data_IF_836159687625
#
_entry.id   IF_836159687625
#
_cell.length_a   1.000
_cell.length_b   1.000
_cell.length_c   1.000
_cell.angle_alpha   90.00
_cell.angle_beta   90.00
_cell.angle_gamma   90.00
#
_symmetry.space_group_name_H-M   'P 1'
#
loop_
_entity.id
_entity.type
_entity.pdbx_description
1 polymer ?
#
# COMPACT_ATOMS: atom_id res chain seq x y z
N UNK A 1 21.95 -9.90 -19.07
CA UNK A 1 20.85 -9.30 -18.41
C UNK A 1 21.02 -8.07 -18.04
N UNK A 2 20.37 -6.86 -18.78
CA UNK A 2 20.81 -6.03 -18.11
C UNK A 2 19.92 -5.67 -16.59
N UNK A 3 20.63 -5.08 -15.58
CA UNK A 3 20.26 -4.69 -14.74
C UNK A 3 18.98 -3.73 -14.37
N UNK A 4 18.40 -3.62 -13.53
CA UNK A 4 17.14 -3.08 -13.16
C UNK A 4 17.61 -1.46 -13.35
N UNK A 5 17.13 -0.49 -13.88
CA UNK A 5 17.30 1.04 -13.50
C UNK A 5 17.32 1.19 -12.42
N UNK A 6 18.74 2.39 -11.95
CA UNK A 6 18.70 2.37 -10.06
C UNK A 6 17.70 3.12 -9.45
N UNK A 7 16.30 3.84 -10.27
CA UNK A 7 15.33 3.90 -9.54
C UNK A 7 14.36 2.49 -9.39
N UNK A 8 14.38 2.42 -10.07
CA UNK A 8 13.73 0.50 -10.23
C UNK A 8 14.16 -0.53 -8.96
N UNK A 9 15.66 -0.40 -9.12
CA UNK A 9 16.01 -0.87 -7.53
C UNK A 9 15.88 -0.37 -6.63
N UNK A 10 15.90 0.71 -5.82
CA UNK A 10 15.67 1.24 -4.78
C UNK A 10 14.28 0.85 -4.59
N UNK A 11 13.28 1.03 -5.47
CA UNK A 11 11.85 1.15 -5.32
C UNK A 11 12.30 -0.60 -4.65
N UNK A 12 12.48 -1.30 -5.16
CA UNK A 12 12.28 -3.14 -5.30
C UNK A 12 13.40 -3.23 -3.73
N UNK A 13 14.10 -2.63 -3.21
CA UNK A 13 14.62 -2.62 -1.74
C UNK A 13 13.86 -2.07 -0.78
N UNK A 14 12.80 -1.06 -1.26
CA UNK A 14 11.62 -0.49 -0.57
C UNK A 14 10.77 -1.08 -0.37
N UNK A 15 10.01 -2.26 -0.99
CA UNK A 15 9.05 -3.25 -1.30
C UNK A 15 9.53 -4.32 -0.34
N UNK A 16 10.83 -4.36 -0.34
CA UNK A 16 11.33 -5.47 -0.02
C UNK A 16 11.55 -5.19 1.84
N UNK A 17 11.81 -4.12 1.88
CA UNK A 17 12.06 -3.69 3.31
C UNK A 17 10.59 -3.23 4.21
N UNK A 18 9.71 -3.34 3.30
CA UNK A 18 7.82 -3.10 3.87
C UNK A 18 7.27 -4.45 4.18
N UNK A 19 7.67 -5.54 2.99
CA UNK A 19 7.36 -6.72 3.55
C UNK A 19 7.89 -7.23 5.17
N UNK A 20 9.69 -6.97 5.31
CA UNK A 20 10.03 -7.24 6.38
C UNK A 20 9.22 -6.79 7.29
N UNK A 21 9.13 -5.25 7.46
CA UNK A 21 8.69 -4.77 8.70
C UNK A 21 7.11 -5.50 8.76
N UNK A 22 6.82 -5.96 7.73
CA UNK A 22 4.75 -6.14 8.00
C UNK A 22 4.93 -7.85 8.48
N UNK A 23 5.81 -8.25 7.94
CA UNK A 23 5.62 -9.41 8.39
C UNK A 23 5.91 -9.56 10.26
N UNK A 24 6.55 -8.95 10.69
CA UNK A 24 6.64 -8.59 12.18
C UNK A 24 5.51 -8.09 12.78
N UNK A 25 4.64 -7.19 12.19
CA UNK A 25 3.65 -6.55 12.54
C UNK A 25 2.77 -7.66 12.36
N UNK A 26 2.20 -8.12 11.67
CA UNK A 26 1.00 -9.21 11.39
C UNK A 26 0.94 -10.17 12.31
N UNK A 27 2.30 -11.09 12.62
CA UNK A 27 2.47 -11.46 14.01
C UNK A 27 2.17 -11.11 15.35
N UNK A 28 1.89 -10.07 15.19
CA UNK A 28 1.57 -8.81 16.26
C UNK A 28 0.06 -8.70 16.57
N UNK A 29 -0.65 -8.16 15.56
CA UNK A 29 -1.63 -7.55 15.22
C UNK A 29 -3.48 -8.93 14.05
N UNK A 30 -2.57 -9.65 14.04
CA UNK A 30 -3.61 -10.71 13.30
C UNK A 30 -4.40 -10.01 11.98
N UNK A 31 -5.34 -10.76 12.14
CA UNK A 31 -6.90 -10.32 10.94
C UNK A 31 -7.47 -8.78 11.17
N UNK A 32 -6.72 -8.01 12.62
CA UNK A 32 -7.73 -7.02 13.20
C UNK A 32 -8.33 -5.90 12.20
N UNK A 33 -7.04 -5.67 10.84
CA UNK A 33 -7.40 -4.54 9.70
C UNK A 33 -8.35 -4.82 8.74
N UNK A 34 -9.14 -5.89 8.53
CA UNK A 34 -10.12 -6.47 8.39
C UNK A 34 -11.37 -7.08 8.55
N UNK A 35 -11.87 -7.32 10.54
CA UNK A 35 -12.74 -7.64 11.10
C UNK A 35 -13.61 -7.12 10.80
N UNK A 36 -13.92 -5.87 10.39
CA UNK A 36 -15.34 -5.10 9.83
C UNK A 36 -15.32 -5.01 8.54
N UNK A 37 -15.23 -5.78 7.42
CA UNK A 37 -15.19 -5.78 6.12
C UNK A 37 -14.48 -4.27 5.31
N UNK A 38 -14.81 -4.14 4.05
CA UNK A 38 -14.09 -3.30 3.25
C UNK A 38 -14.37 -2.01 3.79
N UNK A 39 -15.50 -1.15 4.03
CA UNK A 39 -15.66 -0.08 4.61
C UNK A 39 -15.24 0.77 6.02
N UNK A 40 -15.60 -0.57 7.14
CA UNK A 40 -15.48 0.16 8.25
C UNK A 40 -13.97 -0.19 8.62
N UNK A 41 -13.70 -1.07 8.23
CA UNK A 41 -11.39 -1.55 8.38
C UNK A 41 -10.80 -1.61 7.40
N UNK A 42 -10.96 -1.47 6.46
CA UNK A 42 -9.68 -1.51 5.75
C UNK A 42 -10.00 0.01 5.04
N UNK A 43 -11.12 0.48 4.72
CA UNK A 43 -11.09 1.90 3.63
C UNK A 43 -10.81 2.73 4.61
N UNK A 44 -11.20 2.34 6.30
CA UNK A 44 -11.06 3.22 7.00
C UNK A 44 -9.38 3.61 7.84
N UNK A 45 -8.97 2.39 7.99
CA UNK A 45 -7.38 2.76 7.87
C UNK A 45 -6.69 3.18 6.72
N UNK A 46 -6.93 3.07 5.51
CA UNK A 46 -6.02 3.56 4.47
C UNK A 46 -6.51 5.23 4.55
N UNK A 47 -7.83 5.63 4.26
CA UNK A 47 -8.46 6.64 4.48
C UNK A 47 -7.43 7.98 5.74
N UNK A 48 -7.58 7.22 7.08
CA UNK A 48 -6.77 8.22 8.29
C UNK A 48 -5.10 7.96 7.72
N UNK A 49 -5.04 7.07 7.12
CA UNK A 49 -3.05 7.09 6.14
C UNK A 49 -2.62 7.91 5.45
N UNK A 50 -4.07 7.97 4.53
CA UNK A 50 -4.22 9.25 3.50
C UNK A 50 -4.47 10.84 4.02
N UNK A 51 -5.21 10.82 5.02
CA UNK A 51 -5.58 12.09 5.72
C UNK A 51 -4.13 12.98 6.06
N UNK A 52 -3.33 11.96 6.90
CA UNK A 52 -2.60 12.13 7.52
C UNK A 52 -0.91 12.83 6.54
N UNK A 53 -0.93 12.36 5.29
CA UNK A 53 -0.51 12.75 4.14
C UNK A 53 -0.80 13.78 4.18
N UNK A 54 -2.17 14.43 4.09
CA UNK A 54 -2.35 15.29 3.07
C UNK A 54 -2.17 16.45 4.04
N UNK A 55 -2.29 16.68 5.51
CA UNK A 55 -1.76 17.26 6.73
C UNK A 55 -0.22 17.76 6.24
N UNK A 56 0.44 16.40 5.92
CA UNK A 56 2.20 17.01 6.19
C UNK A 56 2.48 17.48 4.72
N UNK A 57 1.77 17.19 3.47
CA UNK A 57 2.49 17.65 2.34
C UNK A 57 1.78 19.36 2.30
N UNK A 58 0.23 19.60 2.36
CA UNK A 58 -0.31 20.57 2.13
C UNK A 58 -0.56 21.41 3.43
N UNK A 59 -0.76 21.27 4.60
CA UNK A 59 -0.65 22.17 5.45
C UNK A 59 0.79 22.45 6.35
N UNK A 60 1.67 21.78 5.76
CA UNK A 60 2.99 21.45 6.18
C UNK A 60 3.11 21.63 7.39
N UNK A 61 2.71 20.66 8.34
CA UNK A 61 2.55 20.63 9.95
C UNK A 61 2.71 19.45 10.04
N UNK A 62 4.41 19.61 10.91
CA UNK A 62 4.69 18.32 11.56
C UNK A 62 3.42 17.27 12.04
N UNK A 63 3.13 16.06 11.50
CA UNK A 63 2.74 15.07 11.95
C UNK A 63 3.17 14.90 13.53
N UNK A 64 2.26 15.20 14.51
CA UNK A 64 2.94 15.16 16.02
C UNK A 64 3.14 13.46 16.34
N UNK A 65 2.57 12.98 15.69
CA UNK A 65 2.32 11.25 16.28
C UNK A 65 3.13 9.72 15.05
N UNK A 66 3.63 10.62 14.46
CA UNK A 66 3.59 9.74 13.55
C UNK A 66 5.08 10.25 12.17
N UNK A 67 6.12 9.30 11.94
CA UNK A 67 7.08 9.89 10.86
C UNK A 67 6.24 9.82 9.58
N UNK A 68 6.81 10.79 8.53
CA UNK A 68 6.30 11.21 7.30
C UNK A 68 6.28 9.52 6.17
N UNK A 69 7.52 9.11 6.66
CA UNK A 69 7.90 7.52 5.80
C UNK A 69 7.21 6.42 6.23
N UNK A 70 6.59 6.46 8.03
CA UNK A 70 6.01 5.68 8.30
C UNK A 70 4.50 5.17 8.09
N UNK A 71 3.94 6.55 7.89
CA UNK A 71 2.84 6.93 7.10
C UNK A 71 2.21 6.59 5.37
N UNK A 72 3.39 6.76 4.88
CA UNK A 72 3.65 6.40 3.42
C UNK A 72 3.64 4.72 3.50
N UNK A 73 4.90 4.70 4.48
CA UNK A 73 4.90 3.10 4.64
C UNK A 73 3.25 2.47 4.68
N UNK A 74 2.83 2.37 5.71
CA UNK A 74 1.72 1.42 6.21
C UNK A 74 0.46 2.23 5.22
N UNK A 75 -0.08 3.73 4.42
CA UNK A 75 -0.93 3.53 3.30
C UNK A 75 -0.29 2.58 2.53
N UNK A 76 0.93 2.31 1.83
CA UNK A 76 1.26 0.94 0.56
C UNK A 76 1.02 -0.09 1.52
N UNK A 77 1.17 -0.78 2.43
CA UNK A 77 0.90 -1.84 2.78
C UNK A 77 -0.90 -2.06 3.34
N UNK A 78 -1.22 -1.06 3.00
CA UNK A 78 -3.10 -1.31 3.97
C UNK A 78 -3.72 -1.11 2.11
N UNK A 79 -2.86 -0.74 1.42
CA UNK A 79 -3.58 -0.67 0.13
C UNK A 79 -3.06 -2.02 -0.44
N UNK A 80 -2.17 -2.91 -0.28
CA UNK A 80 -1.63 -4.04 -0.37
C UNK A 80 -2.45 -4.74 0.05
N UNK A 81 -3.20 -4.61 1.72
CA UNK A 81 -3.79 -5.75 1.74
C UNK A 81 -4.98 -5.54 1.43
N UNK A 82 -5.50 -4.33 1.10
CA UNK A 82 -6.94 -4.45 0.69
C UNK A 82 -6.78 -5.20 -0.71
N UNK A 83 -5.91 -5.16 -1.35
CA UNK A 83 -5.92 -6.24 -2.77
C UNK A 83 -5.95 -8.07 -2.13
N UNK A 84 -5.07 -8.16 -0.83
CA UNK A 84 -5.12 -9.63 -0.59
C UNK A 84 -6.66 -9.86 -0.29
N UNK A 85 -7.53 -8.94 0.43
CA UNK A 85 -8.97 -9.22 0.81
C UNK A 85 -9.58 -9.06 -0.82
N UNK A 86 -9.18 -8.58 -1.63
CA UNK A 86 -10.25 -8.68 -2.79
C UNK A 86 -10.10 -10.03 -3.40
N UNK A 87 -8.68 -10.45 -3.45
CA UNK A 87 -8.59 -11.36 -3.99
C UNK A 87 -8.99 -13.08 -3.46
N UNK A 88 -8.87 -12.76 -2.28
CA UNK A 88 -9.87 -13.97 -1.18
C UNK A 88 -11.51 -13.87 -1.53
N UNK A 89 -12.32 -12.84 -1.42
CA UNK A 89 -13.39 -12.63 -0.82
C UNK A 89 -14.16 -12.55 -2.46
N UNK A 90 -13.42 -11.41 -3.44
CA UNK A 90 -13.76 -11.66 -5.06
C UNK A 90 -12.65 -12.02 -6.29
N UNK A 91 -12.14 -13.37 -5.98
CA UNK A 91 -11.23 -13.86 -7.14
C UNK A 91 -11.81 -13.73 -8.47
N UNK A 92 -12.96 -14.06 -8.87
CA UNK A 92 -13.11 -13.64 -10.80
C UNK A 92 -12.96 -12.52 -10.69
N UNK A 93 -13.09 -11.57 -9.94
CA UNK A 93 -12.92 -9.80 -10.36
C UNK A 93 -11.53 -9.76 -10.03
N UNK A 94 -11.18 -10.35 -9.23
CA UNK A 94 -9.36 -9.78 -8.90
C UNK A 94 -8.78 -10.64 -10.09
N UNK A 95 -9.41 -11.82 -10.41
CA UNK A 95 -8.45 -12.11 -12.03
C UNK A 95 -8.64 -11.43 -12.97
N UNK A 96 -10.14 -10.76 -13.22
CA UNK A 96 -10.23 -10.32 -14.29
C UNK A 96 -10.05 -8.64 -14.52
N UNK A 97 -8.71 -8.45 -13.33
CA UNK A 97 -8.39 -7.04 -13.18
C UNK A 97 -7.27 -6.89 -14.11
N UNK A 98 -6.37 -8.17 -14.75
CA UNK A 98 -5.42 -8.83 -15.31
C UNK A 98 -4.47 -7.98 -14.42
N UNK A 99 -3.95 -8.27 -13.34
CA UNK A 99 -2.80 -7.99 -11.97
C UNK A 99 -1.98 -8.77 -12.55
N UNK A 100 -0.57 -8.59 -11.90
CA UNK A 100 0.63 -8.97 -12.40
C UNK A 100 0.71 -10.14 -11.89
N UNK A 101 -0.23 -10.92 -10.84
CA UNK A 101 -0.34 -11.90 -9.58
C UNK A 101 -1.88 -12.38 -9.58
N UNK A 102 -1.98 -13.67 -9.17
CA UNK A 102 -3.79 -14.40 -9.78
C UNK A 102 -4.00 -13.89 -8.31
N UNK A 103 -5.78 -14.10 -8.07
CA UNK A 103 -6.46 -14.41 -6.56
C UNK A 103 -5.80 -15.53 -6.06
N UNK A 104 -5.30 -16.16 -6.27
CA UNK A 104 -4.58 -17.32 -5.77
C UNK A 104 -3.21 -17.69 -5.16
N UNK A 105 -2.53 -17.00 -6.05
CA UNK A 105 -1.14 -15.97 -5.47
C UNK A 105 -1.37 -15.48 -4.04
N UNK A 106 -2.29 -14.35 -4.25
CA UNK A 106 -2.45 -13.69 -2.97
C UNK A 106 -3.91 -13.56 -2.88
N UNK A 107 -4.34 -14.87 -2.18
CA UNK A 107 -5.74 -14.96 -1.45
C UNK A 107 -4.94 -14.69 0.28
N UNK A 108 -5.34 -14.11 0.74
CA UNK A 108 -5.34 -13.63 2.24
C UNK A 108 -5.41 -14.99 3.14
N UNK A 109 -6.05 -16.08 2.50
CA UNK A 109 -5.79 -17.38 3.03
C UNK A 109 -4.18 -18.21 3.31
N UNK A 110 -3.61 -17.43 2.46
CA UNK A 110 -1.93 -17.31 2.93
C UNK A 110 -1.65 -16.60 3.90
N UNK A 111 -2.15 -15.65 4.40
CA UNK A 111 -1.92 -15.12 5.40
C UNK A 111 -0.71 -13.95 4.90
N UNK A 112 0.41 -13.77 5.75
CA UNK A 112 1.59 -13.24 5.37
C UNK A 112 2.11 -13.47 4.27
N UNK A 113 1.85 -14.37 3.62
CA UNK A 113 2.92 -15.17 2.53
C UNK A 113 2.25 -13.73 1.10
N UNK A 114 0.43 -13.41 1.18
CA UNK A 114 0.01 -13.15 0.25
C UNK A 114 0.75 -11.62 -0.03
N UNK A 115 0.89 -10.78 1.26
CA UNK A 115 1.30 -9.53 1.21
C UNK A 115 2.51 -9.62 0.64
N UNK A 116 3.76 -10.41 1.11
CA UNK A 116 4.80 -10.86 0.60
C UNK A 116 5.10 -10.86 -1.26
N UNK A 117 3.54 -12.01 -1.55
CA UNK A 117 3.88 -12.40 -3.21
C UNK A 117 3.32 -10.95 -3.86
N UNK A 118 2.57 -10.23 -3.18
CA UNK A 118 1.94 -8.82 -3.92
C UNK A 118 2.80 -8.02 -3.99
N UNK A 119 4.20 -7.79 -2.85
CA UNK A 119 5.42 -7.00 -2.57
C UNK A 119 6.11 -7.22 -3.97
N UNK A 120 6.37 -8.54 -4.14
CA UNK A 120 7.09 -8.66 -4.85
C UNK A 120 7.15 -8.81 -6.67
N UNK A 121 5.58 -8.74 -6.80
CA UNK A 121 5.15 -8.63 -7.87
C UNK A 121 5.22 -7.36 -8.67
N UNK A 122 5.03 -6.32 -7.10
CA UNK A 122 5.13 -5.14 -7.18
C UNK A 122 6.40 -4.55 -7.59
N UNK A 123 7.37 -5.18 -7.17
CA UNK A 123 8.43 -4.67 -7.29
C UNK A 123 9.17 -5.12 -8.97
N UNK A 124 8.80 -6.04 -9.38
CA UNK A 124 9.10 -6.35 -10.83
C UNK A 124 8.25 -5.57 -11.79
N UNK A 125 6.93 -4.83 -11.67
CA UNK A 125 6.18 -4.64 -12.44
C UNK A 125 7.30 -2.83 -13.13
N UNK A 126 7.29 -3.17 -14.27
CA UNK A 126 7.97 -1.94 -14.88
C UNK A 126 6.67 -0.48 -14.78
N UNK A 127 7.29 0.80 -14.25
CA UNK A 127 6.48 1.96 -13.82
C UNK A 127 7.48 2.66 -13.80
N UNK A 128 7.31 4.08 -14.64
CA UNK A 128 7.58 5.65 -14.60
C UNK A 128 7.65 5.78 -13.13
N UNK A 129 9.04 6.48 -13.13
CA UNK A 129 9.05 7.15 -11.52
C UNK A 129 8.76 7.96 -11.78
N UNK A 130 8.00 8.89 -10.82
CA UNK A 130 7.98 10.52 -10.46
C UNK A 130 9.22 11.28 -10.46
N UNK A 131 8.94 12.12 -10.87
CA UNK A 131 10.23 12.75 -10.82
C UNK A 131 10.78 13.82 -9.53
N UNK A 132 9.99 13.82 -8.54
CA UNK A 132 10.23 14.02 -7.05
C UNK A 132 8.50 13.64 -6.32
N UNK A 133 8.89 13.97 -5.09
CA UNK A 133 8.50 13.71 -3.99
C UNK A 133 6.60 13.96 -4.05
N UNK A 134 6.78 15.47 -4.66
CA UNK A 134 5.81 15.98 -5.03
C UNK A 134 4.90 15.47 -6.38
N UNK A 135 5.84 15.15 -7.26
CA UNK A 135 5.29 14.35 -8.27
C UNK A 135 4.43 12.80 -7.68
N UNK A 136 4.58 12.23 -6.96
CA UNK A 136 4.89 11.04 -6.37
C UNK A 136 3.35 11.33 -5.05
N UNK A 137 3.75 12.58 -4.88
CA UNK A 137 2.21 12.55 -3.83
C UNK A 137 1.31 12.98 -4.78
N UNK A 138 1.14 13.84 -5.64
CA UNK A 138 -0.07 13.89 -6.74
C UNK A 138 -0.37 12.37 -6.90
N UNK A 139 0.55 11.20 -7.58
CA UNK A 139 0.17 10.24 -8.40
C UNK A 139 -1.18 9.78 -7.18
N UNK A 140 -0.35 9.61 -5.84
CA UNK A 140 -1.13 8.90 -4.94
C UNK A 140 -2.19 9.87 -4.69
N UNK A 141 -2.68 11.17 -4.86
CA UNK A 141 -4.00 11.82 -4.55
C UNK A 141 -4.92 11.04 -6.01
N UNK A 142 -4.40 11.14 -7.01
CA UNK A 142 -5.35 10.43 -7.87
C UNK A 142 -6.07 9.52 -7.42
N UNK A 143 -5.09 8.35 -7.04
CA UNK A 143 -5.10 6.68 -7.12
C UNK A 143 -6.11 6.80 -5.77
N UNK A 144 -5.91 7.41 -4.99
CA UNK A 144 -6.02 7.04 -3.42
C UNK A 144 -8.07 7.95 -3.58
N UNK A 145 -7.85 9.25 -4.24
CA UNK A 145 -8.84 10.15 -4.76
C UNK A 145 -10.38 9.15 -5.32
N UNK A 146 -9.71 8.53 -6.55
CA UNK A 146 -10.76 7.75 -7.31
C UNK A 146 -10.93 6.66 -6.78
N UNK A 147 -10.28 5.82 -5.71
CA UNK A 147 -10.84 4.54 -5.30
C UNK A 147 -11.77 4.75 -3.83
N UNK A 148 -11.76 6.37 -3.39
CA UNK A 148 -12.30 7.24 -2.52
C UNK A 148 -13.76 7.71 -3.07
N UNK A 149 -13.68 7.67 -4.20
CA UNK A 149 -14.99 8.17 -4.64
C UNK A 149 -16.22 7.01 -4.72
N UNK A 150 -15.12 5.98 -5.68
CA UNK A 150 -15.83 4.37 -5.50
C UNK A 150 -16.63 4.26 -4.37
N UNK A 151 -15.85 4.21 -3.19
CA UNK A 151 -15.98 3.03 -2.22
C UNK A 151 -17.44 4.59 -1.35
N UNK A 152 -17.29 5.48 -1.56
CA UNK A 152 -18.46 6.77 -0.77
C UNK A 152 -19.26 6.70 -1.67
N UNK A 153 -19.34 6.37 -3.14
CA UNK A 153 -20.64 6.09 -3.64
C UNK A 153 -21.26 4.77 -3.28
N UNK A 154 -20.71 3.99 -3.12
CA UNK A 154 -21.23 2.70 -2.74
C UNK A 154 -21.82 2.78 -0.70
N UNK A 155 -21.32 3.35 -0.50
CA UNK A 155 -22.33 3.87 1.32
C UNK A 155 -23.34 4.71 1.25
N UNK A 156 -23.64 5.38 0.34
CA UNK A 156 -24.20 6.60 -0.13
C UNK A 156 -26.00 5.61 -0.73
N UNK A 157 -26.86 6.10 -0.15
CA UNK A 157 -28.45 5.99 -0.98
C UNK A 157 -28.58 6.37 -1.89
N UNK A 158 -29.18 5.78 -2.47
CA UNK A 158 -29.40 6.40 -4.11
C UNK A 158 -28.06 6.51 -5.46
N UNK A 159 -26.92 5.78 -5.32
CA UNK A 159 -25.89 6.26 -6.24
C UNK A 159 -26.19 5.94 -7.64
N UNK A 160 -26.08 6.18 -8.65
CA UNK A 160 -26.05 5.75 -9.80
C UNK A 160 -25.09 4.10 -9.83
N UNK A 161 -26.06 3.01 -9.81
CA UNK A 161 -25.01 1.69 -10.20
C UNK A 161 -23.98 1.69 -11.26
N UNK A 162 -23.90 2.55 -11.83
CA UNK A 162 -22.61 2.82 -12.64
C UNK A 162 -21.79 4.02 -12.01
N UNK A 163 -21.67 4.13 -10.82
CA UNK A 163 -20.42 4.97 -10.00
C UNK A 163 -19.79 4.06 -9.12
N UNK A 164 -20.46 3.46 -8.82
CA UNK A 164 -20.17 1.92 -8.02
C UNK A 164 -18.99 1.21 -8.58
N UNK A 165 -17.74 1.44 -8.66
CA UNK A 165 -16.42 0.23 -9.45
C UNK A 165 -16.54 -0.77 -9.02
N UNK A 166 -16.68 -1.52 -9.65
CA UNK A 166 -16.49 -3.31 -9.50
C UNK A 166 -15.27 -3.70 -9.12
N UNK A 167 -15.52 -4.55 -8.40
CA UNK A 167 -14.19 -4.99 -7.70
C UNK A 167 -12.71 -5.12 -8.25
N UNK A 168 -13.02 -5.66 -9.93
CA UNK A 168 -11.80 -5.23 -10.96
C UNK A 168 -11.42 -4.44 -10.72
N UNK A 169 -12.04 -2.80 -11.44
CA UNK A 169 -12.04 -1.56 -10.86
C UNK A 169 -10.82 -1.02 -9.63
N UNK A 170 -11.59 -2.02 -8.80
CA UNK A 170 -10.84 -1.61 -7.23
C UNK A 170 -9.72 -1.49 -7.26
N UNK A 171 -9.82 -3.18 -7.38
CA UNK A 171 -8.63 -4.15 -7.45
C UNK A 171 -6.60 -3.43 -8.48
N UNK A 172 -7.42 -3.03 -9.71
CA UNK A 172 -6.61 -1.81 -10.04
C UNK A 172 -6.18 -0.90 -9.35
N UNK A 173 -7.27 -0.23 -8.97
CA UNK A 173 -6.98 1.10 -8.26
C UNK A 173 -5.92 1.25 -7.06
N UNK A 174 -6.33 -0.15 -6.44
CA UNK A 174 -5.42 -0.81 -5.03
C UNK A 174 -4.64 -0.88 -5.37
N UNK A 175 -3.91 -1.38 -6.97
CA UNK A 175 -2.62 -1.53 -7.14
C UNK A 175 -1.94 -0.44 -7.84
N UNK A 176 -2.31 0.55 -8.36
CA UNK A 176 -2.08 1.85 -8.65
C UNK A 176 -1.37 2.58 -7.38
N UNK A 177 -2.13 2.22 -5.75
CA UNK A 177 -1.76 3.24 -4.70
C UNK A 177 -0.85 2.69 -4.22
N UNK A 178 -0.58 1.01 -4.39
CA UNK A 178 1.11 0.06 -4.10
C UNK A 178 1.92 1.14 -4.77
N UNK A 179 2.11 1.34 -6.04
CA UNK A 179 2.77 1.60 -6.94
C UNK A 179 2.99 3.18 -6.63
N UNK A 180 2.47 3.78 -6.62
CA UNK A 180 2.36 4.92 -6.68
C UNK A 180 2.98 5.18 -4.65
N UNK A 181 2.48 5.17 -4.12
CA UNK A 181 2.98 4.66 -2.51
C UNK A 181 4.71 4.43 -2.23
N UNK A 182 5.00 3.26 -3.18
CA UNK A 182 6.32 2.70 -3.26
C UNK A 182 6.94 3.69 -3.51
N UNK A 183 6.56 4.66 -4.84
CA UNK A 183 7.34 5.70 -5.76
C UNK A 183 7.67 7.04 -4.59
N UNK A 184 6.44 7.75 -4.00
CA UNK A 184 6.78 8.37 -2.96
C UNK A 184 7.60 8.10 -1.66
N UNK A 185 7.81 7.24 -1.46
CA UNK A 185 8.68 6.54 -0.31
C UNK A 185 10.05 6.57 -0.82
N UNK A 186 10.02 6.14 -2.34
CA UNK A 186 11.46 6.21 -2.93
C UNK A 186 12.23 7.57 -3.20
N UNK A 187 10.84 8.55 -3.58
CA UNK A 187 11.61 10.19 -3.46
C UNK A 187 11.72 10.69 -2.17
N UNK A 188 10.83 10.22 -1.13
CA UNK A 188 11.28 10.82 0.17
C UNK A 188 12.34 10.37 0.91
N UNK A 189 12.95 9.33 0.43
CA UNK A 189 14.18 8.66 0.96
C UNK A 189 15.58 9.73 0.24
N UNK A 190 14.86 10.18 -1.11
CA UNK A 190 16.04 11.16 -2.31
C UNK A 190 15.95 12.72 -1.06
N UNK A 191 15.18 12.92 -0.56
CA UNK A 191 15.00 13.99 0.27
C UNK A 191 15.26 14.06 1.30
N UNK A 192 15.03 13.16 1.70
CA UNK A 192 15.00 12.67 3.75
C UNK A 192 15.84 11.16 4.08
N UNK A 193 16.93 10.89 3.92
CA UNK A 193 17.50 10.02 3.52
C UNK A 193 17.48 9.07 5.30
N UNK A 194 17.42 10.23 6.79
CA UNK A 194 17.90 9.51 7.72
C UNK A 194 15.69 9.11 7.97
N UNK A 195 15.35 9.62 7.21
CA UNK A 195 13.52 8.96 7.64
C UNK A 195 13.77 7.32 7.44
N UNK A 196 14.11 6.74 6.01
CA UNK A 196 13.92 5.65 5.45
C UNK A 196 15.10 4.95 6.39
N UNK A 197 16.19 5.61 6.66
CA UNK A 197 17.22 4.82 7.62
C UNK A 197 16.81 4.51 9.23
N UNK A 198 15.63 4.98 9.71
CA UNK A 198 15.10 4.88 10.56
C UNK A 198 14.10 3.42 10.74
N UNK A 199 13.14 3.77 9.91
CA UNK A 199 12.70 2.44 9.16
C UNK A 199 13.26 1.10 8.93
N UNK A 200 14.54 1.39 8.44
CA UNK A 200 15.61 -0.11 8.44
C UNK A 200 16.24 -0.31 9.85
N UNK A 201 16.68 0.59 10.26
CA UNK A 201 16.56 -0.08 11.90
C UNK A 201 16.02 -0.53 12.69
N UNK A 202 14.55 0.24 12.78
CA UNK A 202 13.74 -0.64 13.44
C UNK A 202 13.24 -1.93 12.81
N UNK A 203 13.62 -2.37 11.53
CA UNK A 203 13.57 -3.63 10.64
C UNK A 203 14.18 -4.48 11.31
N UNK A 204 15.55 -3.93 11.24
CA UNK A 204 17.00 -4.59 11.78
C UNK A 204 17.01 -4.99 13.37
N UNK A 205 16.68 -4.22 14.00
CA UNK A 205 15.76 -4.49 15.87
C UNK A 205 15.15 -5.41 15.76
N UNK A 206 13.93 -5.10 14.65
CA UNK A 206 12.83 -6.59 14.61
C UNK A 206 13.21 -7.89 14.42
N UNK A 207 13.83 -7.45 13.32
CA UNK A 207 14.50 -9.32 13.32
C UNK A 207 15.52 -9.58 14.15
N UNK A 208 16.23 -8.84 14.97
CA UNK A 208 17.14 -9.51 16.25
C UNK A 208 16.71 -9.57 17.40
N UNK A 209 15.01 -9.35 18.07
CA UNK A 209 14.28 -9.54 18.40
C UNK A 209 14.10 -11.21 18.79
N UNK A 210 14.36 -11.59 19.96
CA UNK A 210 13.59 -12.97 20.09
C UNK A 210 11.91 -13.17 19.86
N UNK A 211 12.18 -14.12 18.32
CA UNK A 211 10.58 -14.46 18.36
C UNK A 211 9.83 -15.16 19.81
N UNK A 212 8.74 -14.28 20.19
CA UNK A 212 8.23 -14.71 21.99
C UNK A 212 7.10 -16.18 20.90
N UNK A 213 7.46 -16.77 22.05
CA UNK A 213 7.01 -18.32 21.62
C UNK A 213 5.25 -18.31 21.67
#
# INVERSE_FOLDING_TARGET
MAGLPPDAQRRAEILKLLERLHRHKDAAYGDAWRKRGEVIAIFANTARKYDRLTVAFEEQRPAATEPLADTVADLCVYAGKYLTWIAEQHPAEFDAADLPATANDLSDARGPDALQALLAAAAKTPTDAPIDALAGWAAVQHSFGTLERGLMAQATPGPAASEIPSYAEKAQLAWALVQDTAWLLTRLADDAPASLNALRAEVADMDQAPQQP
#
